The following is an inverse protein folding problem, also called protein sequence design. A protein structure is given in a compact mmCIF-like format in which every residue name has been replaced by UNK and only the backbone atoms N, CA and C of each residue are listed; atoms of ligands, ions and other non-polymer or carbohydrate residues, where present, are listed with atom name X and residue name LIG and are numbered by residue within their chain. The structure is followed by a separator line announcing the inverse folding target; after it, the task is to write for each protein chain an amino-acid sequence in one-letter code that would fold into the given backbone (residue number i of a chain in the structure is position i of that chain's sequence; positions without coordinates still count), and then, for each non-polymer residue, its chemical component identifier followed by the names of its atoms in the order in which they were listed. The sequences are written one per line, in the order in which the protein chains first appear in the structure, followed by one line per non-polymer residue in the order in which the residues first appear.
data_IF_379870049461
#
_entry.id   IF_379870049461
#
_cell.length_a   1.000
_cell.length_b   1.000
_cell.length_c   1.000
_cell.angle_alpha   90.00
_cell.angle_beta   90.00
_cell.angle_gamma   90.00
#
_symmetry.space_group_name_H-M   'P 1'
#
loop_
_entity.id
_entity.type
_entity.pdbx_description
1 polymer ?
#
# COMPACT_ATOMS: atom_id res chain seq x y z
N UNK A 1 -4.60 4.30 -10.32
CA UNK A 1 -4.30 2.83 -9.52
C UNK A 1 -3.56 2.07 -10.64
N UNK A 2 -2.53 2.14 -10.69
CA UNK A 2 -1.60 1.92 -12.71
C UNK A 2 -0.83 0.85 -12.36
N UNK A 3 -0.43 0.30 -11.33
CA UNK A 3 0.65 -0.77 -10.58
C UNK A 3 -0.14 -2.22 -11.24
N UNK A 4 -1.06 -2.26 -10.25
CA UNK A 4 -1.99 -3.12 -10.58
C UNK A 4 -2.48 -3.92 -11.50
N UNK A 5 -2.59 -3.16 -12.47
CA UNK A 5 -3.45 -2.97 -13.75
C UNK A 5 -1.95 -3.27 -14.78
N UNK A 6 -0.89 -2.63 -14.54
CA UNK A 6 0.16 -3.19 -14.98
C UNK A 6 1.14 -4.29 -14.71
N UNK A 7 0.34 -5.00 -13.73
CA UNK A 7 0.86 -6.50 -13.82
C UNK A 7 0.02 -7.62 -14.02
N UNK A 8 -1.58 -7.18 -14.21
CA UNK A 8 -2.67 -7.96 -14.38
C UNK A 8 -2.89 -7.70 -16.08
N UNK A 9 -2.37 -6.57 -16.82
CA UNK A 9 -2.15 -6.04 -18.10
C UNK A 9 -1.13 -6.11 -18.64
N UNK A 10 -0.08 -6.05 -18.69
CA UNK A 10 0.88 -5.31 -19.17
C UNK A 10 1.46 -5.28 -20.89
N UNK A 11 0.17 -5.17 -21.52
CA UNK A 11 0.15 -4.69 -22.90
C UNK A 11 -1.00 -3.22 -22.91
N UNK A 12 -1.30 -2.97 -21.97
CA UNK A 12 -2.32 -2.14 -21.82
C UNK A 12 -1.69 -1.07 -21.04
N UNK A 13 -0.78 -1.06 -20.39
CA UNK A 13 0.33 -0.31 -19.42
C UNK A 13 2.21 -0.20 -19.62
N UNK A 14 2.63 -0.11 -21.38
CA UNK A 14 3.94 -0.14 -21.61
C UNK A 14 4.78 0.75 -20.57
N UNK A 15 4.27 2.05 -19.95
CA UNK A 15 5.32 2.88 -19.09
C UNK A 15 5.63 2.06 -18.06
N UNK A 16 4.53 1.29 -17.32
CA UNK A 16 5.34 0.04 -16.29
C UNK A 16 5.60 -1.07 -16.45
N UNK A 17 6.18 -1.46 -17.74
CA UNK A 17 6.84 -2.65 -18.17
C UNK A 17 7.66 -3.32 -17.25
N UNK A 18 8.88 -2.43 -16.82
CA UNK A 18 9.72 -2.82 -15.95
C UNK A 18 9.37 -3.30 -14.44
N UNK A 19 8.45 -2.33 -13.91
CA UNK A 19 8.33 -2.61 -12.60
C UNK A 19 7.38 -3.74 -12.49
N UNK A 20 6.29 -3.89 -13.63
CA UNK A 20 5.08 -5.24 -13.95
C UNK A 20 6.01 -6.17 -13.90
N UNK A 21 6.92 -6.34 -15.07
CA UNK A 21 8.49 -7.83 -14.77
C UNK A 21 9.06 -8.00 -13.97
N UNK A 22 9.19 -7.15 -12.86
CA UNK A 22 9.77 -7.28 -11.37
C UNK A 22 9.30 -7.78 -10.71
N UNK A 23 8.16 -7.74 -10.70
CA UNK A 23 6.99 -7.60 -9.38
C UNK A 23 6.60 -9.20 -9.88
N UNK A 24 6.14 -9.36 -11.52
CA UNK A 24 5.92 -10.69 -11.62
C UNK A 24 6.66 -12.27 -11.32
N UNK A 25 8.01 -11.53 -11.44
CA UNK A 25 9.07 -12.42 -11.00
C UNK A 25 9.06 -12.93 -9.45
N UNK A 26 8.62 -11.75 -8.95
CA UNK A 26 8.82 -12.28 -7.50
C UNK A 26 7.47 -12.98 -6.73
N UNK A 27 6.40 -12.64 -7.31
CA UNK A 27 4.79 -13.64 -7.14
C UNK A 27 5.17 -15.02 -8.07
N UNK A 28 5.58 -15.29 -8.98
CA UNK A 28 6.39 -16.44 -9.29
C UNK A 28 6.36 -17.37 -8.44
N UNK A 29 7.25 -17.10 -7.56
CA UNK A 29 7.45 -17.85 -6.60
C UNK A 29 6.54 -17.94 -5.40
N UNK A 30 5.26 -17.67 -5.63
CA UNK A 30 4.52 -18.09 -4.45
C UNK A 30 3.27 -18.63 -5.33
N UNK A 31 3.42 -19.63 -4.30
CA UNK A 31 2.31 -20.46 -4.84
C UNK A 31 0.54 -20.04 -5.22
N UNK A 32 0.07 -19.01 -4.70
CA UNK A 32 -1.05 -18.54 -4.28
C UNK A 32 -1.11 -17.14 -4.27
N UNK A 33 -1.21 -16.16 -5.17
CA UNK A 33 -1.15 -15.20 -4.41
C UNK A 33 -2.46 -14.04 -5.29
N UNK A 34 -3.07 -12.76 -4.97
CA UNK A 34 -3.91 -12.14 -5.19
C UNK A 34 -3.65 -10.74 -5.08
N UNK A 35 -3.52 -10.08 -6.15
CA UNK A 35 -3.53 -8.24 -6.42
C UNK A 35 -4.32 -7.54 -6.21
N UNK A 36 -4.57 -6.50 -5.36
CA UNK A 36 -6.25 -6.13 -5.05
C UNK A 36 -5.34 -4.39 -5.09
N UNK A 37 -6.28 -3.71 -5.69
CA UNK A 37 -5.74 -2.22 -5.99
C UNK A 37 -6.84 -1.31 -4.82
N UNK A 38 -6.29 -1.52 -3.79
CA UNK A 38 -7.25 -0.18 -2.65
C UNK A 38 -6.74 1.23 -3.27
N UNK A 39 -8.12 1.60 -4.01
CA UNK A 39 -7.86 3.34 -4.23
C UNK A 39 -7.88 3.82 -2.57
N UNK A 40 -6.70 5.21 -3.20
CA UNK A 40 -6.31 6.13 -2.03
C UNK A 40 -7.50 6.08 -0.74
N UNK A 41 -8.87 6.19 -1.27
CA UNK A 41 -9.75 6.95 -0.74
C UNK A 41 -10.76 5.66 0.33
N UNK A 42 -9.76 4.61 0.33
CA UNK A 42 -10.37 3.57 0.86
C UNK A 42 -8.77 3.33 1.92
N UNK A 43 -8.12 3.48 2.12
CA UNK A 43 -6.70 3.38 2.96
C UNK A 43 -5.86 4.74 2.69
N UNK A 44 -6.80 5.67 3.41
CA UNK A 44 -6.38 6.72 4.43
C UNK A 44 -5.57 7.05 5.26
N UNK A 45 -5.55 5.57 6.55
CA UNK A 45 -4.90 5.14 7.35
C UNK A 45 -3.43 5.14 6.37
N UNK A 46 -2.97 4.26 6.00
CA UNK A 46 -1.92 4.15 5.31
C UNK A 46 -1.24 4.68 4.79
N UNK A 47 -1.85 5.67 4.02
CA UNK A 47 -1.61 7.09 3.27
C UNK A 47 -1.10 7.36 4.29
N UNK A 48 -1.80 7.86 5.13
CA UNK A 48 -1.14 8.90 6.20
C UNK A 48 -0.23 8.45 7.00
N UNK A 49 -0.33 7.40 7.39
CA UNK A 49 1.14 6.52 7.94
C UNK A 49 2.20 6.46 7.37
N UNK A 50 2.46 6.62 5.68
CA UNK A 50 3.19 6.90 4.86
C UNK A 50 3.64 7.87 4.53
N UNK A 51 2.86 9.15 4.74
CA UNK A 51 3.33 10.59 4.87
C UNK A 51 4.37 10.83 6.28
N UNK A 52 3.42 10.05 7.54
CA UNK A 52 3.83 10.39 8.75
C UNK A 52 5.82 9.73 8.57
N UNK A 53 5.59 8.40 8.19
CA UNK A 53 7.19 8.11 7.74
C UNK A 53 7.81 9.33 6.91
N UNK A 54 7.53 9.38 5.24
CA UNK A 54 8.44 10.31 4.64
C UNK A 54 8.63 11.64 4.88
N UNK A 55 7.33 12.33 5.19
CA UNK A 55 7.96 14.01 5.53
C UNK A 55 7.85 13.79 7.28
N UNK A 56 7.67 13.48 8.00
CA UNK A 56 8.03 13.65 10.29
C UNK A 56 9.38 12.33 10.33
N UNK A 57 9.98 11.93 9.27
CA UNK A 57 10.81 10.85 9.65
C UNK A 57 10.69 10.50 10.98
N UNK A 58 9.30 9.60 11.70
CA UNK A 58 9.17 8.87 12.50
C UNK A 58 9.78 8.02 11.99
N UNK A 59 10.41 7.13 11.73
CA UNK A 59 11.32 5.83 11.71
C UNK A 59 11.51 5.31 12.64
N UNK A 60 11.05 5.47 13.51
CA UNK A 60 11.35 4.51 15.06
C UNK A 60 10.04 4.54 15.86
N UNK A 61 9.13 5.18 16.26
CA UNK A 61 8.03 5.42 16.85
C UNK A 61 6.42 4.59 17.08
N UNK A 62 6.46 3.51 16.29
CA UNK A 62 5.75 2.63 16.08
C UNK A 62 6.03 1.33 16.71
N UNK A 63 7.35 1.23 16.99
CA UNK A 63 8.00 -0.34 17.02
C UNK A 63 8.19 -0.09 18.89
N UNK A 64 8.88 1.07 19.04
CA UNK A 64 9.45 1.37 20.27
C UNK A 64 8.23 1.78 21.02
N UNK A 65 7.49 2.47 20.75
CA UNK A 65 6.30 3.39 21.53
C UNK A 65 4.95 3.33 21.95
N UNK A 66 4.56 2.06 21.24
CA UNK A 66 3.39 1.59 20.71
C UNK A 66 2.36 2.80 19.75
N UNK A 67 1.04 2.27 19.31
CA UNK A 67 0.10 2.55 18.55
C UNK A 67 0.41 3.83 18.63
N UNK A 68 0.50 5.22 18.18
CA UNK A 68 -0.48 6.65 18.06
C UNK A 68 -1.71 6.60 18.37
N UNK A 69 -2.14 7.44 19.65
CA UNK A 69 -3.44 7.46 19.51
C UNK A 69 -4.34 7.79 18.51
N UNK A 70 -3.68 8.77 18.00
CA UNK A 70 -4.40 9.26 16.69
C UNK A 70 -4.81 8.64 15.86
N UNK A 71 -3.53 7.19 15.55
CA UNK A 71 -3.67 6.06 14.79
C UNK A 71 -5.02 5.01 14.89
N UNK A 72 -5.24 4.74 16.44
CA UNK A 72 -5.92 3.88 16.49
C UNK A 72 -7.60 4.95 16.25
N UNK A 73 -7.65 6.13 16.73
CA UNK A 73 -9.11 6.47 16.30
C UNK A 73 -9.21 6.37 14.81
N UNK A 74 -8.14 6.38 14.29
CA UNK A 74 -8.83 6.41 12.62
C UNK A 74 -8.23 5.19 11.63
N UNK A 75 -8.15 4.22 12.44
CA UNK A 75 -8.19 2.62 12.77
C UNK A 75 -10.17 2.96 12.44
N UNK A 76 -10.46 2.83 13.99
CA UNK A 76 -11.63 3.02 14.61
C UNK A 76 -12.96 3.77 12.87
N UNK A 77 -11.94 5.01 12.86
CA UNK A 77 -13.06 5.20 11.61
C UNK A 77 -12.97 4.63 10.39
N UNK A 78 -12.03 4.10 10.37
CA UNK A 78 -11.91 3.37 8.79
C UNK A 78 -12.84 1.49 9.21
N UNK A 79 -12.64 1.26 9.78
CA UNK A 79 -13.30 0.31 10.36
C UNK A 79 -14.81 0.71 10.14
N UNK A 80 -15.45 1.72 10.49
CA UNK A 80 -16.88 1.96 10.38
C UNK A 80 -17.37 2.76 8.94
N UNK A 81 -15.94 2.57 8.43
CA UNK A 81 -16.60 3.05 6.64
C UNK A 81 -16.97 4.52 5.99
N UNK A 82 -16.37 5.43 7.24
CA UNK A 82 -16.58 7.10 6.88
C UNK A 82 -15.37 7.67 6.43
#
# INVERSE_FOLDING_TARGET
MDLVEAVLKPKAWPAFRYQGTKLRKALEKINEWSLSGASVRLNICATKVADSLTMEMRYQCYVARGVPGWLCDMLEDDKQGR
#
